data_IF_737454813082
#
_entry.id   IF_737454813082
#
_cell.length_a   1.000
_cell.length_b   1.000
_cell.length_c   1.000
_cell.angle_alpha   90.00
_cell.angle_beta   90.00
_cell.angle_gamma   90.00
#
_symmetry.space_group_name_H-M   'P 1'
#
loop_
_entity.id
_entity.type
_entity.pdbx_description
1 polymer ?
#
# COMPACT_ATOMS: atom_id res chain seq x y z
N UNK A 1 -14.88 -20.87 9.47
CA UNK A 1 -13.82 -19.46 9.33
C UNK A 1 -15.03 -18.74 8.09
N UNK A 2 -15.10 -17.62 8.20
CA UNK A 2 -15.54 -16.78 6.99
C UNK A 2 -14.69 -16.21 6.50
N UNK A 3 -14.36 -16.26 5.12
CA UNK A 3 -13.65 -15.45 4.37
C UNK A 3 -13.82 -14.40 3.89
N UNK A 4 -13.04 -13.02 3.87
CA UNK A 4 -13.60 -11.72 3.67
C UNK A 4 -12.49 -11.33 2.15
N UNK A 5 -13.55 -11.03 1.24
CA UNK A 5 -12.32 -10.21 -0.03
C UNK A 5 -12.70 -8.62 0.58
N UNK A 6 -11.64 -8.19 0.73
CA UNK A 6 -11.64 -6.24 0.14
C UNK A 6 -10.33 -6.11 -1.01
N UNK A 7 -11.96 -5.77 -1.84
CA UNK A 7 -11.49 -5.67 -3.17
C UNK A 7 -11.31 -4.05 -4.18
N UNK A 8 -10.44 -3.55 -5.08
CA UNK A 8 -10.87 -2.69 -5.57
C UNK A 8 -10.68 -2.63 -7.36
N UNK A 9 -11.81 -2.02 -7.77
CA UNK A 9 -12.34 -2.56 -9.33
C UNK A 9 -12.44 -0.91 -9.79
N UNK A 10 -11.82 -1.14 -11.19
CA UNK A 10 -12.51 -0.14 -11.78
C UNK A 10 -13.57 0.54 -11.91
N UNK A 11 -14.22 1.83 -12.05
CA UNK A 11 -15.56 2.09 -12.05
C UNK A 11 -16.01 1.50 -13.19
N UNK A 12 -15.61 1.79 -14.53
CA UNK A 12 -16.46 1.14 -15.35
C UNK A 12 -16.99 -0.65 -15.26
N UNK A 13 -15.93 -1.04 -14.46
CA UNK A 13 -16.27 -2.44 -14.23
C UNK A 13 -17.12 -2.45 -12.69
N UNK A 14 -17.42 -1.50 -11.75
CA UNK A 14 -18.12 -1.44 -10.66
C UNK A 14 -19.83 -1.24 -10.40
N UNK A 15 -20.17 -0.85 -11.25
CA UNK A 15 -22.03 -0.78 -11.19
C UNK A 15 -22.40 -1.96 -11.03
N UNK A 16 -22.14 -3.37 -11.51
CA UNK A 16 -22.53 -4.35 -11.28
C UNK A 16 -22.72 -4.84 -9.49
N UNK A 17 -21.35 -4.67 -8.63
CA UNK A 17 -21.13 -4.57 -7.70
C UNK A 17 -22.49 -4.05 -6.65
N UNK A 18 -22.76 -3.23 -7.35
CA UNK A 18 -24.29 -2.41 -6.21
C UNK A 18 -25.91 -3.02 -7.01
N UNK A 19 -25.62 -3.74 -7.81
CA UNK A 19 -26.72 -4.83 -8.10
C UNK A 19 -26.84 -6.05 -7.78
N UNK A 20 -25.35 -6.15 -7.54
CA UNK A 20 -25.56 -8.05 -6.15
C UNK A 20 -25.71 -7.47 -4.86
N UNK A 21 -25.93 -6.23 -4.62
CA UNK A 21 -26.35 -5.53 -3.26
C UNK A 21 -24.94 -5.62 -2.56
N UNK A 22 -23.60 -5.27 -3.10
CA UNK A 22 -22.36 -5.52 -2.05
C UNK A 22 -22.16 -4.08 -2.11
N UNK A 23 -21.65 -4.07 -0.43
CA UNK A 23 -21.25 -2.69 0.05
C UNK A 23 -20.11 -1.91 -0.97
N UNK A 24 -20.26 -1.07 -1.28
CA UNK A 24 -19.04 0.01 -2.25
C UNK A 24 -19.02 1.17 -1.52
N UNK A 25 -17.28 1.61 -1.47
CA UNK A 25 -17.27 3.09 -1.42
C UNK A 25 -16.31 3.49 -3.01
N UNK A 26 -16.83 4.56 -3.34
CA UNK A 26 -15.94 5.15 -4.27
C UNK A 26 -14.84 5.72 -3.53
N UNK A 27 -13.71 5.90 -5.03
CA UNK A 27 -12.42 6.08 -4.54
C UNK A 27 -11.95 7.03 -5.98
N UNK A 28 -11.89 8.09 -5.25
CA UNK A 28 -11.51 9.15 -6.52
C UNK A 28 -9.62 9.64 -6.55
N UNK A 29 -9.44 9.34 -8.02
CA UNK A 29 -8.09 9.52 -8.32
C UNK A 29 -7.58 10.69 -8.38
N UNK A 30 -8.31 11.77 -8.16
CA UNK A 30 -8.00 13.16 -8.26
C UNK A 30 -8.96 13.76 -7.62
N UNK A 31 -8.99 14.65 -6.32
CA UNK A 31 -10.00 15.96 -5.89
C UNK A 31 -10.89 16.54 -6.49
N UNK A 32 -10.52 16.77 -7.60
CA UNK A 32 -11.61 17.46 -8.38
C UNK A 32 -12.03 16.89 -9.69
N UNK A 33 -12.14 15.23 -9.35
CA UNK A 33 -13.22 14.23 -10.22
C UNK A 33 -14.68 14.04 -9.58
N UNK A 34 -15.75 14.38 -10.07
CA UNK A 34 -16.91 13.64 -9.66
C UNK A 34 -17.54 12.67 -10.24
N UNK A 35 -16.61 12.13 -11.25
CA UNK A 35 -16.34 10.39 -11.24
C UNK A 35 -15.87 9.97 -10.46
N UNK A 36 -16.18 8.64 -9.68
CA UNK A 36 -15.14 7.92 -9.20
C UNK A 36 -13.98 7.16 -10.25
N UNK A 37 -12.82 7.06 -10.09
CA UNK A 37 -11.93 6.05 -10.86
C UNK A 37 -11.87 4.92 -10.80
N UNK A 38 -12.26 4.13 -9.38
CA UNK A 38 -12.73 2.62 -8.83
C UNK A 38 -13.46 2.41 -7.25
N UNK A 39 -13.97 1.88 -7.12
CA UNK A 39 -15.03 1.02 -5.80
C UNK A 39 -14.06 0.30 -5.00
N UNK A 40 -13.99 0.73 -4.25
CA UNK A 40 -13.26 -0.28 -2.89
C UNK A 40 -14.97 -1.26 -2.82
N UNK A 41 -14.79 -2.52 -2.52
CA UNK A 41 -16.03 -2.79 -1.56
C UNK A 41 -15.41 -4.20 -0.92
N UNK A 42 -16.83 -4.60 -0.73
CA UNK A 42 -16.36 -6.07 0.46
C UNK A 42 -17.45 -7.09 0.13
N UNK A 43 -16.46 -8.57 0.10
CA UNK A 43 -17.79 -9.46 -0.14
C UNK A 43 -16.80 -10.91 1.04
N UNK A 44 -17.59 -11.32 1.54
CA UNK A 44 -17.55 -12.77 2.25
C UNK A 44 -18.08 -14.06 1.21
N UNK A 45 -16.50 -14.80 1.10
CA UNK A 45 -17.13 -16.54 0.08
C UNK A 45 -18.40 -16.73 0.29
N UNK A 46 -19.09 -16.91 1.28
CA UNK A 46 -20.65 -17.36 1.91
C UNK A 46 -21.57 -16.20 1.64
N UNK A 47 -21.50 -15.06 0.78
CA UNK A 47 -22.68 -14.16 0.28
C UNK A 47 -22.90 -14.52 -1.17
N UNK A 48 -24.42 -14.42 -1.39
CA UNK A 48 -24.81 -14.84 -2.86
C UNK A 48 -24.04 -13.92 -3.90
N UNK A 49 -23.88 -12.62 -3.73
CA UNK A 49 -22.71 -11.86 -4.87
C UNK A 49 -21.41 -12.73 -5.07
N UNK A 50 -20.92 -13.55 -3.93
CA UNK A 50 -19.67 -14.33 -4.15
C UNK A 50 -18.96 -14.84 -5.42
N UNK A 51 -20.03 -15.81 -6.06
CA UNK A 51 -19.84 -16.43 -7.47
C UNK A 51 -19.80 -15.39 -8.18
N UNK A 52 -20.52 -14.23 -8.36
CA UNK A 52 -20.70 -13.30 -9.77
C UNK A 52 -19.43 -11.87 -9.50
N UNK A 53 -19.12 -11.50 -8.58
CA UNK A 53 -17.91 -11.21 -7.86
C UNK A 53 -16.54 -11.75 -8.81
N UNK A 54 -16.44 -12.99 -7.98
CA UNK A 54 -14.72 -13.74 -8.41
C UNK A 54 -14.82 -14.01 -10.09
N UNK A 55 -16.01 -14.29 -10.27
CA UNK A 55 -15.81 -14.29 -12.29
C UNK A 55 -15.93 -13.34 -12.93
N UNK A 56 -15.80 -12.12 -12.78
CA UNK A 56 -15.48 -10.98 -13.82
C UNK A 56 -14.39 -9.91 -12.80
N UNK A 57 -14.14 -10.65 -11.36
CA UNK A 57 -12.41 -10.04 -11.18
C UNK A 57 -11.18 -10.88 -11.49
N UNK A 58 -11.75 -12.08 -11.86
CA UNK A 58 -10.74 -13.31 -12.00
C UNK A 58 -10.20 -12.81 -13.55
N UNK A 59 -9.46 -12.19 -14.03
CA UNK A 59 -8.46 -11.67 -15.37
C UNK A 59 -8.84 -10.25 -15.62
N UNK A 60 -9.51 -9.28 -14.83
CA UNK A 60 -8.99 -7.93 -14.75
C UNK A 60 -7.95 -7.44 -13.53
N UNK A 61 -7.76 -5.71 -14.08
CA UNK A 61 -6.19 -5.35 -12.87
C UNK A 61 -6.22 -5.42 -11.80
N UNK A 62 -7.77 -6.07 -11.12
CA UNK A 62 -8.00 -5.54 -10.14
C UNK A 62 -7.27 -6.19 -8.70
N UNK A 63 -6.96 -5.44 -8.09
CA UNK A 63 -5.80 -5.77 -6.69
C UNK A 63 -7.26 -6.68 -5.73
N UNK A 64 -7.38 -7.98 -5.42
CA UNK A 64 -7.83 -8.53 -4.39
C UNK A 64 -7.07 -8.30 -3.31
N UNK A 65 -7.75 -8.18 -2.07
CA UNK A 65 -6.89 -7.68 -1.37
C UNK A 65 -6.96 -8.76 -0.16
N UNK A 66 -7.11 -9.93 0.17
CA UNK A 66 -7.74 -10.84 1.15
C UNK A 66 -6.58 -10.14 2.33
N UNK A 67 -7.96 -9.36 3.85
CA UNK A 67 -7.54 -8.96 5.09
C UNK A 67 -7.97 -10.25 6.06
N UNK A 68 -6.80 -10.41 6.29
CA UNK A 68 -6.73 -11.61 8.16
C UNK A 68 -7.00 -10.27 8.81
N UNK A 69 -7.64 -11.11 9.90
CA UNK A 69 -7.61 -10.41 11.61
C UNK A 69 -6.49 -10.58 11.95
N UNK A 70 -6.39 -10.18 12.95
CA UNK A 70 -4.93 -9.56 14.15
C UNK A 70 -4.61 -11.31 14.31
N UNK A 71 -6.20 -11.68 14.80
CA UNK A 71 -5.36 -13.92 15.04
C UNK A 71 -4.84 -14.21 14.79
N UNK A 72 -5.61 -14.12 13.00
CA UNK A 72 -5.67 -14.67 11.90
C UNK A 72 -3.69 -15.17 11.51
N UNK A 73 -3.79 -13.66 11.27
CA UNK A 73 -2.29 -13.03 10.97
C UNK A 73 -1.10 -13.80 12.14
N UNK A 74 -1.46 -13.96 13.74
CA UNK A 74 -0.72 -14.43 14.44
C UNK A 74 -0.80 -16.05 14.62
N UNK A 75 -1.64 -16.68 14.47
CA UNK A 75 -1.18 -18.11 13.60
C UNK A 75 -1.14 -18.51 12.32
N UNK A 76 -0.82 -17.76 11.78
CA UNK A 76 -0.19 -18.03 10.06
C UNK A 76 1.13 -18.19 10.52
N UNK A 77 1.31 -19.62 9.70
CA UNK A 77 2.96 -20.44 9.97
C UNK A 77 3.58 -19.66 8.85
N UNK A 78 3.54 -18.93 8.09
CA UNK A 78 3.81 -18.09 7.42
C UNK A 78 4.21 -16.45 7.62
N UNK A 79 3.50 -16.07 8.75
CA UNK A 79 3.24 -14.93 9.20
C UNK A 79 4.90 -14.73 9.96
N UNK A 80 5.83 -14.53 9.81
CA UNK A 80 7.31 -13.69 10.20
C UNK A 80 6.69 -12.32 10.28
N UNK A 81 6.82 -11.82 11.94
CA UNK A 81 6.38 -10.64 12.65
C UNK A 81 8.34 -9.91 12.24
N UNK A 82 7.86 -8.96 11.64
CA UNK A 82 8.59 -7.92 11.27
C UNK A 82 8.92 -6.57 11.77
N UNK A 83 9.92 -6.80 12.57
CA UNK A 83 10.00 -5.65 13.82
C UNK A 83 10.12 -3.93 13.18
N UNK A 84 9.56 -3.98 11.81
CA UNK A 84 9.36 -2.59 11.23
C UNK A 84 8.31 -1.96 11.09
N UNK A 85 8.26 -0.54 11.74
CA UNK A 85 7.06 0.16 12.05
C UNK A 85 7.23 0.84 10.18
N UNK A 86 6.33 0.39 9.82
CA UNK A 86 5.64 1.14 8.79
C UNK A 86 5.37 2.37 8.42
N UNK A 87 6.20 3.83 8.49
CA UNK A 87 5.09 4.82 8.85
C UNK A 87 4.13 5.25 7.36
N UNK A 88 4.37 4.62 6.68
CA UNK A 88 3.22 4.69 5.75
C UNK A 88 4.16 5.70 4.25
N UNK A 89 3.73 6.06 3.28
CA UNK A 89 3.79 7.15 2.14
C UNK A 89 4.35 8.12 2.93
N UNK A 90 5.35 9.12 3.58
CA UNK A 90 5.30 10.11 3.65
C UNK A 90 6.59 10.92 2.46
N UNK A 91 5.50 10.90 1.19
CA UNK A 91 5.52 11.29 0.24
C UNK A 91 6.15 13.15 0.54
N UNK A 92 7.17 13.28 -0.24
CA UNK A 92 7.90 14.64 0.17
C UNK A 92 7.23 16.15 -0.23
N UNK A 93 6.34 16.31 0.69
CA UNK A 93 5.41 17.34 0.39
C UNK A 93 4.63 17.78 -0.93
N UNK A 94 4.77 19.03 -1.19
CA UNK A 94 3.88 19.12 -2.49
C UNK A 94 4.76 19.13 -3.80
N UNK A 95 5.55 18.40 -3.42
CA UNK A 95 6.89 17.95 -4.26
C UNK A 95 6.28 16.85 -4.96
N UNK A 96 6.20 15.96 -6.61
CA UNK A 96 6.09 15.00 -6.97
C UNK A 96 7.66 14.47 -6.66
N UNK A 97 7.33 12.56 -7.61
CA UNK A 97 8.81 12.29 -7.12
C UNK A 97 9.61 12.92 -8.73
N UNK A 98 9.93 13.63 -8.60
CA UNK A 98 10.66 14.98 -9.54
C UNK A 98 11.71 14.88 -9.97
N UNK A 99 12.34 15.85 -10.93
CA UNK A 99 13.63 16.06 -11.67
C UNK A 99 14.83 16.43 -10.33
N UNK A 100 13.45 17.22 -9.76
CA UNK A 100 14.44 17.96 -8.08
C UNK A 100 15.35 16.95 -7.06
N UNK A 101 14.83 15.78 -7.30
CA UNK A 101 15.28 15.00 -6.41
C UNK A 101 16.08 13.65 -6.85
N UNK A 102 15.50 13.62 -7.93
CA UNK A 102 16.62 12.20 -8.70
C UNK A 102 16.60 13.05 -9.91
N UNK A 103 17.88 12.21 -10.92
CA UNK A 103 18.61 12.32 -11.78
C UNK A 103 18.83 11.17 -12.30
N UNK A 104 19.19 11.46 -13.62
CA UNK A 104 19.79 9.75 -15.12
C UNK A 104 18.79 8.66 -14.50
N UNK A 105 17.51 9.08 -14.74
CA UNK A 105 16.57 8.01 -15.47
C UNK A 105 16.68 7.43 -16.36
N UNK A 106 16.74 6.00 -16.56
CA UNK A 106 16.32 6.05 -17.98
C UNK A 106 14.77 5.73 -18.53
N UNK A 107 14.92 6.71 -19.35
CA UNK A 107 13.50 6.85 -19.70
C UNK A 107 12.92 5.51 -20.31
N UNK A 108 13.35 4.58 -21.02
CA UNK A 108 12.93 3.39 -21.63
C UNK A 108 12.27 2.25 -21.08
N UNK A 109 13.12 1.80 -19.58
CA UNK A 109 13.08 1.11 -18.51
C UNK A 109 12.52 1.45 -17.15
N UNK A 110 12.59 3.29 -16.68
CA UNK A 110 12.63 3.73 -15.65
C UNK A 110 14.06 3.53 -14.51
N UNK A 111 14.62 2.73 -15.04
CA UNK A 111 15.86 2.24 -14.02
C UNK A 111 16.44 2.99 -13.79
N UNK A 112 17.75 3.14 -13.21
CA UNK A 112 18.93 3.96 -13.00
C UNK A 112 18.84 5.24 -12.16
N UNK A 113 17.77 5.45 -11.27
CA UNK A 113 17.74 6.95 -10.39
C UNK A 113 19.00 6.83 -9.74
N UNK A 114 19.34 7.61 -9.80
CA UNK A 114 20.54 8.62 -8.60
C UNK A 114 19.74 9.71 -7.66
N UNK A 115 19.79 9.65 -6.47
CA UNK A 115 19.34 10.58 -5.86
C UNK A 115 20.30 11.80 -6.09
N UNK A 116 20.06 12.79 -6.23
CA UNK A 116 20.67 14.01 -6.26
C UNK A 116 20.53 15.15 -5.20
N UNK A 117 19.37 15.25 -4.51
CA UNK A 117 18.86 16.26 -3.71
C UNK A 117 18.30 14.98 -2.30
N UNK A 118 18.42 15.53 -0.83
CA UNK A 118 17.83 15.00 0.63
C UNK A 118 16.49 15.16 0.22
N UNK A 119 15.50 14.37 0.67
CA UNK A 119 14.00 14.78 0.69
C UNK A 119 14.30 15.36 2.12
N UNK A 120 12.83 16.31 1.77
CA UNK A 120 12.47 17.26 2.53
C UNK A 120 10.97 16.27 3.61
N UNK A 121 10.80 15.81 4.51
CA UNK A 121 9.82 14.77 5.06
C UNK A 121 9.24 16.21 5.64
N UNK A 122 7.87 16.14 5.27
CA UNK A 122 6.78 17.21 5.78
C UNK A 122 6.67 17.02 7.37
N UNK A 123 6.77 15.82 7.81
CA UNK A 123 6.68 15.35 9.45
C UNK A 123 7.90 14.85 10.16
N UNK A 124 8.24 15.23 11.09
CA UNK A 124 9.57 14.27 11.82
C UNK A 124 8.80 13.06 12.03
N UNK A 125 9.59 11.88 11.61
CA UNK A 125 9.14 10.31 11.19
C UNK A 125 8.76 9.80 12.85
N UNK A 126 7.84 9.47 13.56
CA UNK A 126 7.49 8.77 14.84
C UNK A 126 7.44 7.57 14.84
N UNK A 127 8.80 6.99 14.97
CA UNK A 127 8.59 5.49 15.12
C UNK A 127 8.07 4.90 16.68
N UNK A 128 8.38 5.89 17.62
CA UNK A 128 7.43 5.37 18.81
C UNK A 128 8.94 4.05 19.45
N UNK A 129 8.30 2.92 19.99
CA UNK A 129 9.44 2.08 20.72
C UNK A 129 10.24 1.53 19.55
N UNK A 130 9.77 1.65 18.39
CA UNK A 130 10.66 0.90 17.52
C UNK A 130 11.37 1.49 16.96
N UNK A 131 12.74 0.07 16.56
CA UNK A 131 14.39 1.08 16.38
C UNK A 131 14.54 0.92 14.91
N UNK A 132 13.32 0.57 13.89
CA UNK A 132 14.03 0.37 12.56
C UNK A 132 12.44 1.27 12.18
N UNK A 133 12.22 1.67 10.90
CA UNK A 133 10.93 2.34 10.12
C UNK A 133 11.01 2.50 8.82
N UNK A 134 9.95 2.13 8.63
CA UNK A 134 9.95 1.85 6.70
C UNK A 134 9.33 3.37 6.42
N UNK A 135 9.71 3.98 4.68
CA UNK A 135 8.29 4.74 4.42
C UNK A 135 7.49 4.04 3.63
N UNK A 136 7.68 2.62 2.95
CA UNK A 136 7.22 2.13 2.07
C UNK A 136 7.36 2.46 0.17
N UNK A 137 7.67 3.68 -0.11
CA UNK A 137 7.66 4.17 -1.21
C UNK A 137 9.18 4.25 -2.10
N UNK A 138 10.26 4.30 -0.80
CA UNK A 138 12.14 4.39 -1.53
C UNK A 138 12.44 3.68 -0.17
N UNK A 139 13.64 3.06 -1.01
CA UNK A 139 14.64 2.22 -0.37
C UNK A 139 15.30 2.71 0.65
N UNK A 140 14.95 3.45 1.61
CA UNK A 140 15.69 3.53 2.89
C UNK A 140 14.81 3.09 4.07
N UNK A 141 16.07 2.08 4.43
CA UNK A 141 15.49 1.81 5.86
C UNK A 141 16.22 2.57 6.78
N UNK A 142 15.06 3.36 7.84
CA UNK A 142 15.20 4.54 8.76
C UNK A 142 15.91 3.41 10.49
N UNK A 143 16.96 3.87 10.85
CA UNK A 143 17.10 3.14 12.28
C UNK A 143 17.20 4.50 13.40
N UNK A 144 16.97 4.00 14.47
CA UNK A 144 17.71 4.69 15.73
C UNK A 144 18.79 4.77 16.41
N UNK A 145 19.88 5.97 16.55
CA UNK A 145 21.08 6.06 16.72
C UNK A 145 21.91 5.20 17.62
N UNK A 146 20.52 4.16 18.41
CA UNK A 146 21.44 3.17 19.01
C UNK A 146 22.15 1.78 18.28
N UNK A 147 21.29 1.78 17.14
CA UNK A 147 21.41 0.53 16.09
C UNK A 147 22.91 1.07 15.59
N UNK A 148 23.33 1.92 14.93
CA UNK A 148 24.11 2.50 14.91
C UNK A 148 25.38 2.16 15.27
N UNK A 149 25.60 2.62 16.87
CA UNK A 149 26.28 2.90 17.52
C UNK A 149 26.90 0.83 17.89
N UNK A 150 25.55 0.02 17.95
CA UNK A 150 25.65 -1.30 18.30
C UNK A 150 26.57 -1.92 16.80
N UNK A 151 26.04 -1.65 15.41
CA UNK A 151 27.27 -1.69 14.54
C UNK A 151 28.68 -1.85 14.82
N UNK A 152 28.65 -0.61 15.13
CA UNK A 152 29.99 -0.21 15.43
C UNK A 152 31.10 -0.46 16.74
N UNK A 153 30.58 -1.08 17.45
CA UNK A 153 30.87 -1.90 18.36
C UNK A 153 31.37 -3.40 18.02
N UNK A 154 30.76 -3.93 16.72
CA UNK A 154 31.04 -5.23 16.60
C UNK A 154 31.93 -5.45 15.45
N UNK A 155 32.54 -4.24 15.46
CA UNK A 155 33.64 -3.89 14.55
C UNK A 155 35.22 -4.26 15.46
#
# INVERSE_FOLDING_TARGET
>A
MRIWHRGKLEAEHGEFLKEQGVRIKPLFRDANSDKPSHYEFIVAEDEVAWPEVKRRVVGTHTVIRTEFTKDEIAQAEWSIAWATSSIGDLRPGDYGWSTEFFADQCTNCGGGWRQIAPFRIKKEPKPGNNVFADFGSAFELFCAPIVLETFKKRK
#
